data_IF_632058961818
#
_entry.id   IF_632058961818
#
_cell.length_a   1.000
_cell.length_b   1.000
_cell.length_c   1.000
_cell.angle_alpha   90.00
_cell.angle_beta   90.00
_cell.angle_gamma   90.00
#
_symmetry.space_group_name_H-M   'P 1'
#
loop_
_entity.id
_entity.type
_entity.pdbx_description
1 polymer ?
#
# COMPACT_ATOMS: atom_id res chain seq x y z
N UNK A 1 48.65 -2.60 27.78
CA UNK A 1 49.05 -1.79 26.93
C UNK A 1 48.14 -0.57 26.48
N UNK A 2 49.02 0.81 26.08
CA UNK A 2 48.37 1.86 26.39
C UNK A 2 48.25 2.08 24.75
N UNK A 3 47.62 2.12 23.95
CA UNK A 3 47.05 2.47 22.49
C UNK A 3 47.52 3.74 22.39
N UNK A 4 48.28 4.13 21.68
CA UNK A 4 48.47 5.60 21.29
C UNK A 4 47.30 6.02 20.86
N UNK A 5 47.41 7.66 20.71
CA UNK A 5 46.32 8.34 20.67
C UNK A 5 46.34 8.75 18.51
N UNK A 6 47.37 8.32 17.98
CA UNK A 6 47.52 7.71 16.17
C UNK A 6 47.06 6.54 15.95
N UNK A 7 47.30 5.56 17.02
CA UNK A 7 46.40 4.50 16.36
C UNK A 7 45.21 4.14 16.68
N UNK A 8 43.96 4.64 17.16
CA UNK A 8 42.80 4.87 17.69
C UNK A 8 42.28 5.56 17.01
N UNK A 9 43.18 7.11 16.35
CA UNK A 9 42.76 7.77 15.18
C UNK A 9 42.27 7.23 13.49
N UNK A 10 43.74 6.17 13.41
CA UNK A 10 43.65 5.35 12.63
C UNK A 10 42.92 4.12 12.30
N UNK A 11 42.50 3.83 13.53
CA UNK A 11 41.24 2.60 13.57
C UNK A 11 40.16 3.01 12.96
N UNK A 12 39.76 4.85 13.90
CA UNK A 12 38.63 5.04 13.77
C UNK A 12 38.28 5.63 12.00
N UNK A 13 39.22 6.13 11.60
CA UNK A 13 39.23 6.56 10.40
C UNK A 13 39.08 5.17 9.40
N UNK A 14 39.58 4.27 9.64
CA UNK A 14 39.73 2.95 8.91
C UNK A 14 37.67 2.25 8.80
N UNK A 15 37.29 2.20 10.75
CA UNK A 15 36.24 1.80 10.51
C UNK A 15 35.21 2.86 10.12
N UNK A 16 35.57 4.36 9.70
CA UNK A 16 34.50 5.40 9.34
C UNK A 16 34.54 4.52 7.76
N UNK A 17 35.72 4.57 7.42
CA UNK A 17 35.84 4.08 5.65
C UNK A 17 35.16 3.04 5.29
N UNK A 18 35.42 1.78 5.81
CA UNK A 18 34.64 0.43 6.22
C UNK A 18 33.05 0.62 6.46
N UNK A 19 32.41 1.67 6.88
CA UNK A 19 31.34 2.25 6.92
C UNK A 19 30.17 2.38 5.94
N UNK A 20 31.04 2.71 4.43
CA UNK A 20 30.42 2.61 3.13
C UNK A 20 29.81 1.93 3.15
N UNK A 21 28.83 0.75 3.86
CA UNK A 21 27.83 -0.01 3.42
C UNK A 21 26.92 1.13 2.40
N UNK A 22 26.83 1.24 1.44
CA UNK A 22 25.69 1.86 0.42
C UNK A 22 24.57 1.04 0.89
N UNK A 23 24.25 1.52 2.52
CA UNK A 23 22.90 1.65 2.69
C UNK A 23 22.13 3.17 1.87
N UNK A 24 21.42 2.52 0.78
CA UNK A 24 20.53 3.77 0.05
C UNK A 24 19.82 4.54 1.15
N UNK A 25 20.10 5.21 2.05
CA UNK A 25 19.22 5.57 3.10
C UNK A 25 18.02 6.61 2.99
N UNK A 26 18.13 7.00 1.53
CA UNK A 26 16.39 7.19 1.04
C UNK A 26 15.31 6.49 0.54
N UNK A 27 15.75 5.03 0.99
CA UNK A 27 14.91 3.88 0.58
C UNK A 27 14.24 3.11 1.68
N UNK A 28 15.37 3.28 3.39
CA UNK A 28 14.52 3.20 4.61
C UNK A 28 14.42 3.94 5.38
N UNK A 29 13.13 3.90 5.92
CA UNK A 29 12.91 4.80 7.07
C UNK A 29 12.62 4.46 8.73
N UNK A 30 12.55 5.32 9.62
CA UNK A 30 11.97 4.45 10.99
C UNK A 30 10.77 5.03 11.36
N UNK A 31 9.90 4.58 11.84
CA UNK A 31 8.47 4.76 12.56
C UNK A 31 8.95 5.85 13.25
N UNK A 32 7.96 7.04 13.66
CA UNK A 32 8.28 7.52 14.67
C UNK A 32 6.96 7.27 15.75
N UNK A 33 5.52 7.04 14.96
CA UNK A 33 4.88 6.85 16.16
C UNK A 33 3.69 6.02 15.12
N UNK A 34 2.82 5.51 15.46
CA UNK A 34 1.77 4.72 15.41
C UNK A 34 0.47 4.39 16.29
N UNK A 35 -0.33 4.37 15.67
CA UNK A 35 -1.63 4.71 16.49
C UNK A 35 -3.42 4.60 15.16
N UNK A 36 -4.17 4.19 15.99
CA UNK A 36 -5.24 3.80 14.77
C UNK A 36 -4.94 3.56 13.64
N UNK A 37 -4.05 2.73 12.85
CA UNK A 37 -3.96 2.20 12.38
C UNK A 37 -3.39 2.64 11.11
N UNK A 38 -2.20 4.29 12.02
CA UNK A 38 -1.36 4.89 10.78
C UNK A 38 -0.12 4.69 11.34
N UNK A 39 0.90 5.54 10.38
CA UNK A 39 2.24 5.06 11.32
C UNK A 39 3.01 6.28 10.20
N UNK A 40 3.71 7.35 11.34
CA UNK A 40 4.40 8.38 10.69
C UNK A 40 5.75 7.72 10.87
N UNK A 41 6.75 7.91 9.83
CA UNK A 41 7.64 7.29 9.24
C UNK A 41 8.85 8.97 8.84
N UNK A 42 9.98 8.37 9.59
CA UNK A 42 11.01 9.50 9.39
C UNK A 42 11.65 9.11 8.43
N UNK A 43 12.30 9.75 7.50
CA UNK A 43 13.28 9.63 6.03
C UNK A 43 12.17 9.30 4.92
N UNK A 44 12.91 7.97 4.44
CA UNK A 44 11.97 7.88 2.91
C UNK A 44 11.35 9.06 1.78
N UNK A 45 12.68 10.27 1.63
CA UNK A 45 12.65 11.55 1.09
C UNK A 45 12.30 11.11 -0.59
N UNK A 46 12.38 9.92 -1.18
CA UNK A 46 11.85 9.51 -2.22
C UNK A 46 10.37 9.02 -2.54
N UNK A 47 9.61 8.59 -1.31
CA UNK A 47 8.50 8.25 -1.21
C UNK A 47 7.51 8.50 -2.07
N UNK A 48 6.65 7.73 -3.04
CA UNK A 48 5.61 8.59 -3.79
C UNK A 48 4.31 8.04 -3.30
N UNK A 49 3.24 9.17 -3.19
CA UNK A 49 1.98 9.03 -3.17
C UNK A 49 1.47 7.81 -3.45
N UNK A 50 1.04 6.76 -2.67
CA UNK A 50 0.31 5.68 -3.21
C UNK A 50 1.32 4.32 -2.95
N UNK A 51 2.51 4.52 -2.92
CA UNK A 51 3.72 3.92 -2.77
C UNK A 51 3.31 2.34 -1.84
N UNK A 52 3.50 1.31 -2.06
CA UNK A 52 3.85 0.41 -0.72
C UNK A 52 4.90 0.32 -0.03
N UNK A 53 4.72 0.40 1.19
CA UNK A 53 5.64 0.25 2.55
C UNK A 53 5.69 -0.94 2.95
N UNK A 54 7.04 -1.66 2.77
CA UNK A 54 7.50 -2.67 4.04
C UNK A 54 7.47 -2.77 5.05
N UNK A 55 6.67 -3.31 6.34
CA UNK A 55 7.14 -3.04 7.61
C UNK A 55 7.60 -4.70 8.26
N UNK A 56 8.12 -4.51 9.59
CA UNK A 56 8.40 -5.68 10.18
C UNK A 56 7.04 -6.51 10.56
N UNK A 57 7.20 -7.96 10.51
CA UNK A 57 5.77 -9.11 10.55
C UNK A 57 5.11 -9.65 9.52
N UNK A 58 5.73 -8.57 8.38
CA UNK A 58 4.90 -8.29 7.08
C UNK A 58 3.74 -7.78 6.65
N UNK A 59 3.59 -6.57 7.60
CA UNK A 59 2.67 -6.13 7.92
C UNK A 59 3.12 -4.79 6.49
N UNK A 60 2.23 -4.50 5.67
CA UNK A 60 2.20 -3.33 4.51
C UNK A 60 2.05 -2.36 4.74
N UNK A 61 2.31 -0.49 4.60
CA UNK A 61 1.68 0.46 4.75
C UNK A 61 1.81 1.40 3.35
N UNK A 62 0.53 1.78 3.11
CA UNK A 62 -0.12 2.65 2.19
C UNK A 62 0.60 4.29 2.02
N UNK A 63 1.38 4.69 1.70
CA UNK A 63 1.80 6.01 1.74
C UNK A 63 0.37 6.90 1.45
N UNK A 64 -0.42 7.81 1.46
CA UNK A 64 -0.78 8.61 1.78
C UNK A 64 -0.60 9.90 1.99
N UNK A 65 0.26 10.13 3.08
CA UNK A 65 0.64 11.94 2.87
C UNK A 65 2.08 11.97 2.89
N UNK A 66 2.56 12.91 2.76
CA UNK A 66 3.95 13.22 2.02
C UNK A 66 4.41 14.23 2.68
N UNK A 67 5.14 14.54 3.88
CA UNK A 67 5.14 15.63 4.56
C UNK A 67 6.12 15.91 4.27
N UNK A 68 6.81 17.42 4.84
CA UNK A 68 8.04 18.03 5.03
C UNK A 68 9.40 17.11 5.72
N UNK A 69 8.88 16.22 6.52
CA UNK A 69 9.65 15.80 8.09
C UNK A 69 9.60 14.12 7.72
N UNK A 70 8.65 13.65 7.36
CA UNK A 70 8.14 12.61 7.75
C UNK A 70 7.28 12.06 6.61
N UNK A 71 6.67 10.90 6.46
CA UNK A 71 5.70 10.20 5.67
C UNK A 71 4.44 9.23 6.45
N UNK A 72 3.29 10.14 5.92
CA UNK A 72 2.27 8.98 6.76
C UNK A 72 1.70 7.99 5.80
N UNK A 73 1.68 7.40 6.51
CA UNK A 73 1.16 5.99 5.86
C UNK A 73 0.39 5.11 6.55
N UNK A 74 -0.91 4.42 5.90
CA UNK A 74 -1.75 3.74 6.64
C UNK A 74 -1.52 2.69 6.63
N UNK A 75 -1.38 1.71 7.95
CA UNK A 75 -0.92 0.52 7.92
C UNK A 75 -1.90 -0.67 7.17
N UNK A 76 -1.90 -1.42 6.53
CA UNK A 76 -2.86 -2.84 5.95
C UNK A 76 -2.63 -4.15 6.69
N UNK A 77 -2.70 -3.93 8.15
CA UNK A 77 -2.42 -5.08 8.53
C UNK A 77 -2.46 -4.60 10.43
N UNK A 78 -2.00 -5.62 11.20
CA UNK A 78 -2.26 -5.38 12.79
C UNK A 78 -1.40 -4.30 13.18
N UNK A 79 -1.55 -3.19 13.23
CA UNK A 79 -1.09 -1.54 13.57
C UNK A 79 0.00 -2.64 15.19
N UNK A 80 -1.14 -3.08 16.09
CA UNK A 80 0.10 -3.53 17.38
C UNK A 80 0.81 -4.18 17.12
N UNK A 81 1.30 -5.11 15.93
CA UNK A 81 2.70 -4.97 15.61
C UNK A 81 3.92 -4.52 15.85
N UNK A 82 3.52 -3.21 14.94
CA UNK A 82 4.57 -1.97 14.51
C UNK A 82 5.06 -1.42 15.90
N UNK A 83 5.89 -1.02 15.81
CA UNK A 83 6.66 0.22 17.38
C UNK A 83 7.00 1.33 16.68
N UNK A 84 7.45 1.92 17.79
CA UNK A 84 8.54 2.91 17.41
C UNK A 84 9.89 2.75 17.47
N UNK A 85 10.52 3.45 16.22
CA UNK A 85 11.80 2.67 15.94
C UNK A 85 12.23 1.86 15.03
N UNK A 86 10.40 1.42 14.60
CA UNK A 86 10.33 -0.10 13.90
C UNK A 86 11.32 0.35 12.55
N UNK A 87 12.13 -0.49 11.50
CA UNK A 87 12.61 0.22 10.35
C UNK A 87 11.23 0.10 9.53
N UNK A 88 12.10 0.94 8.14
CA UNK A 88 10.67 0.83 7.02
C UNK A 88 11.43 0.63 5.80
N UNK A 89 11.07 -0.22 4.84
CA UNK A 89 11.30 0.02 3.87
C UNK A 89 10.55 0.16 2.52
N UNK A 90 11.06 0.95 1.30
CA UNK A 90 10.35 1.23 -0.02
C UNK A 90 10.67 0.45 -0.81
N UNK A 91 9.65 -0.23 -1.05
CA UNK A 91 8.84 -1.09 -2.75
C UNK A 91 9.19 -0.29 -3.81
N UNK A 92 9.17 0.79 -4.08
CA UNK A 92 8.87 1.65 -4.59
C UNK A 92 8.02 1.22 -6.22
N UNK A 93 7.27 0.67 -5.67
CA UNK A 93 5.92 0.21 -6.30
C UNK A 93 4.96 1.01 -6.02
N UNK A 94 3.77 1.60 -6.69
CA UNK A 94 2.60 2.20 -6.31
C UNK A 94 1.42 0.68 -5.94
N UNK A 95 0.42 0.88 -5.38
CA UNK A 95 -0.32 -0.43 -4.96
C UNK A 95 -0.89 -0.74 -6.10
N UNK A 96 -0.28 -2.16 -6.39
CA UNK A 96 -1.23 -2.73 -7.19
C UNK A 96 -2.18 -3.81 -6.85
N UNK A 97 -2.85 -4.53 -7.55
CA UNK A 97 -3.51 -6.16 -7.37
C UNK A 97 -3.32 -6.54 -8.42
N UNK A 98 -3.24 -7.76 -8.28
CA UNK A 98 -3.56 -9.23 -9.92
C UNK A 98 -4.58 -8.79 -10.39
N UNK A 99 -5.23 -9.12 -11.60
CA UNK A 99 -6.73 -9.23 -12.05
C UNK A 99 -6.11 -10.34 -13.15
N UNK A 100 -7.47 -10.29 -13.32
CA UNK A 100 -7.70 -11.18 -15.02
C UNK A 100 -8.56 -12.56 -14.60
N UNK A 101 -8.50 -13.55 -14.89
CA UNK A 101 -9.54 -15.11 -14.81
C UNK A 101 -9.05 -15.86 -13.51
N UNK A 102 -7.85 -15.42 -13.16
CA UNK A 102 -7.50 -16.41 -12.40
C UNK A 102 -7.38 -16.23 -10.86
N UNK A 103 -8.63 -15.21 -10.94
CA UNK A 103 -9.22 -14.31 -9.68
C UNK A 103 -10.59 -14.88 -9.70
N UNK A 104 -11.46 -15.79 -10.13
CA UNK A 104 -12.37 -15.78 -10.50
C UNK A 104 -12.55 -17.56 -9.45
N UNK A 105 -13.63 -17.30 -8.60
CA UNK A 105 -13.83 -18.01 -7.58
C UNK A 105 -12.70 -18.04 -6.28
N UNK A 106 -12.25 -17.23 -6.08
CA UNK A 106 -11.09 -17.05 -5.29
C UNK A 106 -11.45 -15.82 -4.10
N UNK A 107 -10.84 -15.93 -3.04
CA UNK A 107 -10.79 -15.24 -1.77
C UNK A 107 -9.45 -14.63 -1.71
N UNK A 108 -9.15 -13.29 -1.28
CA UNK A 108 -8.04 -12.56 -1.12
C UNK A 108 -8.09 -11.58 -0.36
N UNK A 109 -7.31 -10.86 0.18
CA UNK A 109 -6.97 -9.59 0.68
C UNK A 109 -7.05 -8.49 -0.14
N UNK A 110 -7.08 -7.17 0.47
CA UNK A 110 -6.59 -5.92 -0.46
C UNK A 110 -5.55 -6.13 -0.90
N UNK A 111 -4.59 -6.53 -0.74
CA UNK A 111 -3.21 -6.70 -1.32
C UNK A 111 -3.29 -8.49 -2.73
N UNK A 112 -4.23 -8.36 -2.82
CA UNK A 112 -4.54 -9.70 -3.71
C UNK A 112 -3.79 -10.52 -3.28
N UNK A 113 -3.43 -10.90 -1.94
CA UNK A 113 -3.33 -12.29 -1.54
C UNK A 113 -4.44 -13.21 -1.65
N UNK A 114 -4.14 -14.70 -1.60
CA UNK A 114 -4.82 -15.70 -1.22
C UNK A 114 -5.11 -15.88 0.39
N UNK A 115 -6.37 -15.64 0.61
CA UNK A 115 -7.05 -15.97 2.25
C UNK A 115 -7.69 -17.47 1.91
N UNK A 116 -8.11 -17.72 0.86
CA UNK A 116 -9.05 -19.09 0.56
C UNK A 116 -8.29 -20.17 0.83
N UNK A 117 -6.99 -20.67 1.21
CA UNK A 117 -6.02 -22.32 1.15
C UNK A 117 -6.45 -22.80 -0.01
N UNK A 118 -6.64 -22.27 -1.17
CA UNK A 118 -6.14 -22.82 -2.14
C UNK A 118 -4.88 -22.44 -2.95
N UNK A 119 -4.03 -22.22 -2.76
CA UNK A 119 -2.80 -21.78 -2.73
C UNK A 119 -2.18 -20.10 -3.60
N UNK A 120 -1.34 -20.71 -4.17
CA UNK A 120 -1.08 -18.80 -4.77
C UNK A 120 -1.73 -18.70 -6.17
N UNK A 121 -1.91 -17.57 -6.45
CA UNK A 121 -2.50 -17.33 -7.51
C UNK A 121 -1.73 -16.44 -8.49
N UNK A 122 -1.79 -17.49 -9.90
CA UNK A 122 -1.37 -17.51 -11.32
C UNK A 122 -1.53 -16.10 -12.06
N UNK A 123 -1.43 -14.83 -12.11
CA UNK A 123 -1.84 -13.89 -12.41
C UNK A 123 -0.83 -13.14 -12.70
N UNK A 124 -0.65 -12.41 -13.87
CA UNK A 124 0.56 -11.91 -14.71
C UNK A 124 0.44 -10.50 -14.79
N UNK A 125 -1.00 -10.22 -14.99
CA UNK A 125 -1.65 -8.88 -15.16
C UNK A 125 -2.06 -8.38 -13.64
N UNK A 126 -1.14 -7.24 -13.77
CA UNK A 126 -1.72 -6.21 -12.47
C UNK A 126 -2.24 -4.95 -13.24
N UNK A 127 -3.30 -4.30 -11.64
CA UNK A 127 -3.68 -2.77 -11.99
C UNK A 127 -3.17 -2.37 -10.95
N UNK A 128 -3.02 -1.25 -10.95
CA UNK A 128 -3.15 0.32 -9.59
C UNK A 128 -4.38 -0.11 -9.07
N UNK A 129 -4.53 0.20 -7.43
CA UNK A 129 -5.30 -0.09 -6.89
C UNK A 129 -6.62 1.57 -6.79
N UNK A 130 -5.64 2.74 -7.03
CA UNK A 130 -6.18 3.63 -7.59
C UNK A 130 -6.48 3.93 -9.07
N UNK A 131 -7.23 4.34 -9.53
CA UNK A 131 -8.01 4.35 -11.00
C UNK A 131 -9.04 5.75 -11.37
N UNK A 132 -8.60 6.72 -11.81
CA UNK A 132 -9.23 7.67 -12.27
C UNK A 132 -11.02 7.17 -12.84
N UNK A 133 -11.84 7.49 -12.46
CA UNK A 133 -13.56 7.29 -12.60
C UNK A 133 -13.35 7.75 -14.27
N UNK A 134 -14.16 6.48 -14.75
CA UNK A 134 -14.53 7.52 -16.32
C UNK A 134 -15.48 8.61 -16.04
N UNK A 135 -14.72 9.52 -16.58
CA UNK A 135 -15.75 10.69 -17.17
C UNK A 135 -17.30 10.24 -17.10
N UNK A 136 -17.80 11.19 -17.16
CA UNK A 136 -19.17 11.65 -17.90
C UNK A 136 -19.60 11.18 -19.55
N UNK A 137 -18.22 11.49 -20.29
CA UNK A 137 -18.43 11.75 -21.75
C UNK A 137 -17.77 9.84 -21.92
N UNK A 138 -17.31 9.23 -21.00
CA UNK A 138 -17.18 7.95 -21.47
C UNK A 138 -18.15 6.76 -20.97
N UNK A 139 -18.78 7.47 -19.59
CA UNK A 139 -20.23 6.61 -19.74
C UNK A 139 -21.00 6.54 -20.41
N UNK A 140 -21.46 5.27 -20.63
CA UNK A 140 -22.93 4.98 -21.36
C UNK A 140 -24.20 5.23 -20.29
N UNK A 141 -24.91 5.87 -21.50
CA UNK A 141 -26.18 6.20 -20.05
C UNK A 141 -27.30 4.57 -19.86
N UNK A 142 -27.57 4.63 -19.07
CA UNK A 142 -28.61 3.83 -18.68
C UNK A 142 -30.26 3.77 -19.63
N UNK A 143 -29.62 2.42 -19.52
CA UNK A 143 -30.64 2.23 -21.32
C UNK A 143 -31.49 1.28 -21.49
N UNK A 144 -30.89 -0.05 -20.48
CA UNK A 144 -32.27 -1.33 -20.41
C UNK A 144 -32.64 -0.99 -18.85
N UNK A 145 -33.73 -1.93 -19.15
CA UNK A 145 -34.39 -1.96 -17.90
C UNK A 145 -34.24 -2.99 -16.86
N UNK A 146 -34.02 -3.04 -15.96
CA UNK A 146 -33.96 -4.34 -14.82
C UNK A 146 -35.70 -4.74 -14.60
N UNK A 147 -35.88 -5.24 -15.00
CA UNK A 147 -37.53 -5.75 -14.61
C UNK A 147 -36.97 -6.86 -12.88
N UNK A 148 -37.42 -5.82 -12.03
CA UNK A 148 -37.63 -6.73 -10.65
C UNK A 148 -38.80 -7.54 -9.99
N UNK A 149 -39.57 -7.86 -11.17
CA UNK A 149 -41.48 -8.14 -10.93
C UNK A 149 -42.14 -8.15 -9.80
N UNK A 150 -41.85 -6.51 -9.32
CA UNK A 150 -42.55 -6.00 -8.51
C UNK A 150 -43.77 -5.22 -9.30
N UNK A 151 -44.70 -5.21 -9.06
CA UNK A 151 -46.02 -4.09 -9.85
C UNK A 151 -45.41 -3.45 -9.36
N UNK A 152 -45.46 -2.43 -8.20
CA UNK A 152 -45.19 -1.15 -7.51
C UNK A 152 -43.78 -0.23 -8.39
N UNK A 153 -42.92 -1.12 -8.41
CA UNK A 153 -41.42 -0.90 -9.07
C UNK A 153 -41.51 -0.87 -10.18
N UNK A 154 -42.05 -2.02 -10.97
CA UNK A 154 -41.69 -1.99 -12.48
C UNK A 154 -42.57 -0.89 -12.96
N UNK A 155 -43.92 -0.61 -13.15
CA UNK A 155 -44.75 0.21 -13.35
C UNK A 155 -44.98 1.87 -12.66
N UNK A 156 -44.18 1.81 -11.84
CA UNK A 156 -44.40 3.70 -11.24
C UNK A 156 -42.92 3.79 -10.78
N UNK A 157 -41.66 3.14 -10.76
CA UNK A 157 -40.42 4.10 -10.59
C UNK A 157 -39.47 2.64 -11.40
N UNK A 158 -39.54 2.42 -12.44
CA UNK A 158 -38.54 1.61 -13.08
C UNK A 158 -37.29 1.98 -12.44
N UNK A 159 -36.39 0.48 -12.43
CA UNK A 159 -34.78 0.65 -12.26
C UNK A 159 -34.19 0.22 -13.63
N UNK A 160 -33.09 1.00 -13.31
CA UNK A 160 -31.91 0.89 -14.97
C UNK A 160 -31.03 0.16 -14.33
N UNK A 161 -30.21 -0.78 -15.25
CA UNK A 161 -29.54 -1.59 -15.38
C UNK A 161 -27.72 -0.39 -15.09
N UNK A 162 -27.68 -0.56 -13.64
CA UNK A 162 -26.31 0.26 -13.45
C UNK A 162 -26.66 1.71 -12.76
N UNK A 163 -28.18 1.79 -12.34
CA UNK A 163 -28.81 3.09 -12.06
C UNK A 163 -28.42 3.04 -10.31
N UNK A 164 -28.27 4.26 -10.30
CA UNK A 164 -28.17 4.31 -8.41
C UNK A 164 -29.44 4.64 -7.81
N UNK A 165 -29.94 4.01 -7.39
CA UNK A 165 -31.16 3.85 -6.20
C UNK A 165 -30.64 4.17 -4.74
N UNK A 166 -31.70 4.83 -4.12
CA UNK A 166 -31.75 4.96 -2.34
C UNK A 166 -33.26 4.14 -2.59
N UNK A 167 -33.37 3.04 -1.49
CA UNK A 167 -33.76 2.69 -1.00
C UNK A 167 -33.88 2.61 0.89
#
# INVERSE_FOLDING_TARGET
>A
MKMKPEEITAIIKQQIQDYDVDLNVDDVGTVLDVGDGIAHIYGLERAMAGELLELPHGVYGLVLNLELDNVGAVLLGDDFLIKEGDEVRRTGKIMDVPVGDALIGRVVNPLGQPIDGKGAIQSTERRPVEHPAPGIADRQSVNEPLQTGLKAIDSMVPIGRGQRELI
#
